data_IF_641163343236
#
_entry.id   IF_641163343236
#
_cell.length_a   1.000
_cell.length_b   1.000
_cell.length_c   1.000
_cell.angle_alpha   90.00
_cell.angle_beta   90.00
_cell.angle_gamma   90.00
#
_symmetry.space_group_name_H-M   'P 1'
#
loop_
_entity.id
_entity.type
_entity.pdbx_description
1 polymer ?
#
# COMPACT_ATOMS: atom_id res chain seq x y z
N UNK A 1 -2.65 -0.17 0.15
CA UNK A 1 -1.24 -1.09 0.40
C UNK A 1 0.14 -0.39 0.68
N UNK A 2 0.76 1.08 0.07
CA UNK A 2 1.39 1.68 0.33
C UNK A 2 1.68 2.31 1.75
N UNK A 3 1.11 2.18 2.68
CA UNK A 3 0.58 2.45 3.85
C UNK A 3 1.56 1.40 4.56
N UNK A 4 1.91 -0.20 3.83
CA UNK A 4 2.35 -0.98 4.68
C UNK A 4 3.86 -1.19 4.59
N UNK A 5 4.47 -0.37 3.69
CA UNK A 5 5.56 0.26 3.25
C UNK A 5 6.62 1.09 3.96
N UNK A 6 6.15 2.29 4.46
CA UNK A 6 6.20 3.24 4.81
C UNK A 6 7.39 3.84 3.47
N UNK A 7 6.93 4.30 2.84
CA UNK A 7 7.78 4.65 1.55
C UNK A 7 8.30 6.21 2.25
N UNK A 8 9.57 6.40 1.34
CA UNK A 8 10.15 7.74 1.34
C UNK A 8 9.46 8.79 0.31
N UNK A 9 8.72 9.41 0.87
CA UNK A 9 8.13 10.13 -0.39
C UNK A 9 8.30 11.63 -0.43
N UNK A 10 8.30 12.14 -2.22
CA UNK A 10 9.19 13.30 -2.65
C UNK A 10 8.01 14.26 -3.26
N UNK A 11 8.03 15.10 -3.43
CA UNK A 11 7.51 16.34 -3.92
C UNK A 11 6.06 15.66 -3.92
N UNK A 12 5.25 15.37 -2.66
CA UNK A 12 3.81 15.08 -2.93
C UNK A 12 2.82 16.04 -3.39
N UNK A 13 1.90 16.31 -4.13
CA UNK A 13 0.89 17.35 -4.53
C UNK A 13 0.05 15.55 -5.26
N UNK A 14 -1.29 15.99 -4.15
CA UNK A 14 -2.17 15.06 -4.35
C UNK A 14 -3.40 16.35 -4.31
N UNK A 15 -4.27 16.25 -5.77
CA UNK A 15 -5.41 16.78 -6.03
C UNK A 15 -6.44 16.21 -5.19
N UNK A 16 -6.81 17.87 -4.39
CA UNK A 16 -8.44 17.91 -3.88
C UNK A 16 -9.47 16.72 -4.01
N UNK A 17 -9.34 16.76 -5.37
CA UNK A 17 -10.83 16.23 -6.15
C UNK A 17 -10.26 14.19 -5.10
N UNK A 18 -9.24 13.58 -5.16
CA UNK A 18 -8.58 12.65 -4.92
C UNK A 18 -8.89 12.48 -3.08
N UNK A 19 -9.20 13.78 -2.32
CA UNK A 19 -8.53 13.29 -0.54
C UNK A 19 -9.79 12.55 0.06
N UNK A 20 -11.23 12.51 -0.74
CA UNK A 20 -11.96 11.45 0.21
C UNK A 20 -11.82 10.02 -0.46
N UNK A 21 -11.22 9.91 -1.58
CA UNK A 21 -11.02 8.80 -2.51
C UNK A 21 -9.62 8.00 -1.34
N UNK A 22 -8.51 9.12 -1.36
CA UNK A 22 -7.30 8.19 -1.07
C UNK A 22 -6.55 9.28 0.23
N UNK A 23 -7.71 8.94 1.21
CA UNK A 23 -7.24 9.50 2.93
C UNK A 23 -5.80 8.91 3.10
N UNK A 24 -5.51 7.66 2.65
CA UNK A 24 -4.25 7.73 3.22
C UNK A 24 -3.35 7.63 2.67
N UNK A 25 -3.34 8.01 1.58
CA UNK A 25 -1.83 8.65 0.68
C UNK A 25 -2.04 10.05 0.87
N UNK A 26 -3.01 10.93 0.96
CA UNK A 26 -2.82 12.50 2.24
C UNK A 26 -2.14 11.88 3.34
N UNK A 27 -2.38 11.14 4.28
CA UNK A 27 -2.05 10.95 5.54
C UNK A 27 -0.23 10.89 5.47
N UNK A 28 0.25 9.91 4.14
CA UNK A 28 1.84 9.17 3.95
C UNK A 28 2.38 10.34 3.40
N UNK A 29 1.47 11.18 2.79
CA UNK A 29 1.89 12.32 2.19
C UNK A 29 2.59 13.65 3.22
N UNK A 30 2.09 13.36 4.37
CA UNK A 30 2.04 14.47 5.76
C UNK A 30 3.64 13.68 6.87
N UNK A 31 3.90 12.44 5.82
CA UNK A 31 4.67 12.22 6.91
C UNK A 31 4.34 11.22 7.89
N UNK A 32 2.95 10.81 7.59
CA UNK A 32 1.89 10.09 9.06
C UNK A 32 2.39 8.78 8.28
N UNK A 33 2.27 7.73 9.47
CA UNK A 33 2.99 6.64 9.83
C UNK A 33 1.42 5.80 10.24
N UNK A 34 0.68 5.67 9.83
CA UNK A 34 -0.63 5.36 9.77
C UNK A 34 -0.60 3.43 10.24
N UNK A 35 -0.96 3.01 11.31
CA UNK A 35 -0.83 1.32 11.74
C UNK A 35 -1.69 0.75 10.94
N UNK A 36 -0.78 -0.42 10.79
CA UNK A 36 -1.18 -1.51 10.30
C UNK A 36 -1.53 -2.42 11.23
N UNK A 37 -2.71 -3.44 10.65
CA UNK A 37 -3.96 -4.25 11.27
C UNK A 37 -2.90 -5.39 10.58
N UNK A 38 -1.79 -5.67 10.23
CA UNK A 38 -0.74 -6.66 9.79
C UNK A 38 -0.18 -6.93 9.22
N UNK A 39 0.66 -7.48 9.45
CA UNK A 39 1.94 -7.53 9.17
C UNK A 39 2.47 -7.89 7.55
N UNK A 40 1.40 -7.76 7.00
CA UNK A 40 1.18 -8.39 5.38
C UNK A 40 -0.35 -8.09 4.95
N UNK A 41 -0.73 -7.87 3.57
CA UNK A 41 -2.06 -7.91 3.15
C UNK A 41 -2.01 -8.05 1.47
N UNK A 42 -2.78 -9.03 1.10
CA UNK A 42 -2.95 -9.20 -0.50
C UNK A 42 -4.26 -8.83 -0.94
N UNK A 43 -4.58 -8.02 -2.34
CA UNK A 43 -5.40 -7.55 -2.31
C UNK A 43 -5.85 -8.26 -4.50
N UNK A 44 -6.87 -8.63 -4.44
CA UNK A 44 -7.22 -8.90 -6.23
C UNK A 44 -7.67 -7.21 -6.27
N UNK A 45 -6.82 -6.71 -7.58
CA UNK A 45 -7.35 -5.59 -8.19
C UNK A 45 -7.24 -5.96 -10.15
N UNK A 46 -8.16 -4.78 -10.22
CA UNK A 46 -8.37 -5.38 -11.89
C UNK A 46 -7.98 -3.72 -12.24
N UNK A 47 -7.66 -3.84 -13.72
CA UNK A 47 -6.99 -2.76 -14.85
C UNK A 47 -8.77 -2.00 -15.30
N UNK A 48 -8.42 -0.86 -15.20
CA UNK A 48 -9.56 -0.42 -16.20
C UNK A 48 -9.96 -0.84 -17.38
N UNK A 49 -9.10 -1.75 -17.78
CA UNK A 49 -9.24 -2.50 -19.09
C UNK A 49 -9.84 -3.94 -19.04
N UNK A 50 -10.36 -4.49 -17.86
CA UNK A 50 -10.72 -5.50 -17.07
C UNK A 50 -9.61 -6.54 -16.71
N UNK A 51 -8.04 -6.64 -16.66
CA UNK A 51 -7.01 -7.26 -16.55
C UNK A 51 -7.20 -7.31 -14.96
N UNK A 52 -7.04 -8.66 -14.54
CA UNK A 52 -6.95 -9.26 -12.73
C UNK A 52 -5.83 -9.39 -12.56
N UNK A 53 -5.18 -8.44 -11.42
CA UNK A 53 -3.62 -8.92 -11.06
C UNK A 53 -4.06 -8.87 -9.28
N UNK A 54 -2.70 -9.35 -9.08
CA UNK A 54 -2.49 -9.41 -7.23
C UNK A 54 -1.82 -8.17 -7.01
N UNK A 55 -1.57 -8.23 -6.28
CA UNK A 55 -1.07 -7.07 -5.10
C UNK A 55 -0.79 -7.44 -3.65
N UNK A 56 0.67 -7.76 -3.53
CA UNK A 56 1.09 -8.53 -2.34
C UNK A 56 1.97 -6.96 -1.97
N UNK A 57 1.30 -6.93 -0.36
CA UNK A 57 2.60 -5.89 0.56
C UNK A 57 3.07 -6.90 1.58
N UNK A 58 4.52 -6.65 2.06
CA UNK A 58 4.52 -6.66 3.45
C UNK A 58 5.55 -5.74 4.20
N UNK A 59 4.73 -5.23 5.49
CA UNK A 59 5.42 -4.53 6.42
C UNK A 59 6.91 -4.87 7.21
N UNK A 60 7.23 -4.36 7.44
CA UNK A 60 8.78 -4.49 8.53
C UNK A 60 8.88 -5.25 9.35
N UNK A 61 7.12 -5.70 9.98
CA UNK A 61 6.96 -6.81 11.30
C UNK A 61 7.04 -8.30 10.27
N UNK A 62 7.00 -8.41 9.13
CA UNK A 62 6.78 -9.59 8.36
C UNK A 62 8.34 -10.07 7.39
N UNK A 63 9.14 -11.02 8.80
CA UNK A 63 10.43 -11.77 8.78
C UNK A 63 10.69 -12.88 8.23
N UNK A 64 9.06 -13.75 7.44
CA UNK A 64 9.72 -14.81 6.62
C UNK A 64 10.05 -14.33 4.82
N UNK A 65 10.67 -15.14 4.42
CA UNK A 65 10.85 -14.58 2.75
C UNK A 65 9.67 -14.45 2.20
N UNK A 66 9.56 -13.45 1.58
CA UNK A 66 7.81 -13.48 1.18
C UNK A 66 7.78 -14.60 0.10
N UNK A 67 8.45 -14.90 -0.99
CA UNK A 67 7.91 -15.42 -2.05
C UNK A 67 8.03 -16.91 -1.44
N UNK A 68 8.69 -17.96 -0.44
CA UNK A 68 8.59 -18.80 -0.06
C UNK A 68 7.41 -18.72 0.90
N UNK A 69 7.47 -18.11 2.13
CA UNK A 69 6.41 -17.87 2.98
C UNK A 69 5.11 -17.71 2.98
N UNK A 70 4.57 -16.69 1.46
CA UNK A 70 3.37 -16.32 1.53
C UNK A 70 2.48 -16.50 -0.14
N UNK A 71 3.86 -15.95 -1.03
CA UNK A 71 3.15 -15.32 -2.28
C UNK A 71 3.16 -16.50 -3.42
N UNK A 72 4.02 -18.00 -3.29
CA UNK A 72 4.01 -19.14 -3.98
C UNK A 72 3.20 -19.70 -3.72
#
# INVERSE_FOLDING_TARGET
>A
QLAYLYPRIYNCSVPAVFSADLPQLIQLCEGSRPPQASSRRMEQLSSARGDKFVSFVKSEKYVDDIYTGWVA
#
